data_IF_891016024249
#
_entry.id   IF_891016024249
#
_cell.length_a   1.000
_cell.length_b   1.000
_cell.length_c   1.000
_cell.angle_alpha   90.00
_cell.angle_beta   90.00
_cell.angle_gamma   90.00
#
_symmetry.space_group_name_H-M   'P 1'
#
loop_
_entity.id
_entity.type
_entity.pdbx_description
1 polymer ?
#
# COMPACT_ATOMS: atom_id res chain seq x y z
N UNK A 1 7.50 -8.03 -33.57
CA UNK A 1 7.27 -9.31 -33.38
C UNK A 1 8.82 -10.64 -32.93
N UNK A 2 9.60 -10.10 -34.01
CA UNK A 2 10.62 -11.44 -34.15
C UNK A 2 11.61 -11.52 -32.49
N UNK A 3 11.64 -10.71 -32.04
CA UNK A 3 12.66 -10.62 -30.51
C UNK A 3 11.95 -11.60 -29.55
N UNK A 4 10.63 -12.02 -29.69
CA UNK A 4 10.46 -12.43 -28.87
C UNK A 4 10.33 -14.21 -28.40
N UNK A 5 10.70 -14.45 -30.11
CA UNK A 5 10.28 -15.95 -30.30
C UNK A 5 11.71 -17.02 -29.97
N UNK A 6 13.15 -16.01 -30.43
CA UNK A 6 14.31 -17.14 -29.97
C UNK A 6 14.11 -17.39 -28.55
N UNK A 7 13.59 -17.02 -27.47
CA UNK A 7 13.65 -17.81 -26.15
C UNK A 7 13.48 -18.94 -26.32
N UNK A 8 12.95 -19.44 -26.74
CA UNK A 8 11.93 -20.89 -26.95
C UNK A 8 12.64 -22.11 -27.16
N UNK A 9 14.18 -21.93 -27.19
CA UNK A 9 15.09 -22.95 -27.75
C UNK A 9 16.56 -22.96 -27.12
N UNK A 10 15.99 -23.63 -26.35
CA UNK A 10 17.79 -24.33 -25.55
C UNK A 10 17.20 -24.75 -24.30
N UNK A 11 16.48 -26.16 -23.43
CA UNK A 11 16.08 -26.28 -22.16
C UNK A 11 17.00 -27.69 -22.00
N UNK A 12 17.62 -27.18 -20.89
CA UNK A 12 18.11 -28.56 -20.11
C UNK A 12 18.82 -27.82 -18.43
N UNK A 13 18.40 -28.65 -17.53
CA UNK A 13 18.97 -29.13 -16.13
C UNK A 13 18.80 -27.34 -15.22
N UNK A 14 18.78 -27.62 -14.02
CA UNK A 14 18.55 -26.49 -13.28
C UNK A 14 17.68 -25.39 -13.82
N UNK A 15 17.15 -24.89 -14.95
CA UNK A 15 16.61 -23.55 -15.31
C UNK A 15 15.30 -23.13 -15.02
N UNK A 16 14.20 -24.25 -14.83
CA UNK A 16 12.84 -23.94 -14.37
C UNK A 16 12.21 -23.33 -13.53
N UNK A 17 13.05 -23.20 -12.33
CA UNK A 17 12.42 -22.62 -11.13
C UNK A 17 13.07 -20.86 -11.71
N UNK A 18 13.63 -20.34 -12.56
CA UNK A 18 14.20 -19.45 -12.94
C UNK A 18 12.53 -19.03 -14.09
N UNK A 19 11.85 -19.99 -14.55
CA UNK A 19 10.63 -19.64 -15.44
C UNK A 19 9.42 -19.25 -14.85
N UNK A 20 9.25 -19.75 -13.52
CA UNK A 20 8.03 -20.16 -12.79
C UNK A 20 7.70 -18.35 -12.24
N UNK A 21 8.55 -17.68 -11.46
CA UNK A 21 8.17 -16.61 -10.66
C UNK A 21 8.24 -15.33 -11.47
N UNK A 22 9.14 -16.01 -12.85
CA UNK A 22 9.18 -14.68 -14.14
C UNK A 22 7.70 -14.73 -14.66
N UNK A 23 7.70 -15.35 -15.19
CA UNK A 23 6.32 -16.23 -15.73
C UNK A 23 4.56 -15.87 -14.96
N UNK A 24 5.04 -15.53 -13.54
CA UNK A 24 3.59 -15.85 -13.17
C UNK A 24 3.55 -13.78 -12.82
N UNK A 25 4.50 -13.20 -12.65
CA UNK A 25 4.35 -11.73 -12.41
C UNK A 25 4.47 -11.34 -13.84
N UNK A 26 4.86 -11.47 -14.87
CA UNK A 26 4.98 -11.39 -16.02
C UNK A 26 3.56 -11.42 -16.91
N UNK A 27 3.06 -12.64 -16.64
CA UNK A 27 1.38 -13.02 -17.10
C UNK A 27 0.94 -11.71 -16.75
N UNK A 28 0.79 -11.77 -15.06
CA UNK A 28 0.04 -10.63 -14.06
C UNK A 28 -0.07 -9.24 -14.74
N UNK A 29 1.36 -8.94 -15.28
CA UNK A 29 1.51 -7.96 -16.07
C UNK A 29 1.00 -7.43 -17.06
N UNK A 30 1.00 -8.96 -17.69
CA UNK A 30 0.02 -8.82 -19.33
C UNK A 30 -1.07 -8.67 -19.35
N UNK A 31 -2.07 -8.83 -18.03
CA UNK A 31 -3.83 -8.80 -18.19
C UNK A 31 -3.58 -7.75 -17.54
N UNK A 32 -3.04 -6.85 -16.61
CA UNK A 32 -3.43 -5.47 -16.54
C UNK A 32 -3.16 -4.58 -17.98
N UNK A 33 -2.38 -5.02 -18.74
CA UNK A 33 -2.01 -4.11 -19.67
C UNK A 33 -3.02 -4.52 -21.04
N UNK A 34 -3.85 -5.52 -20.78
CA UNK A 34 -5.07 -5.83 -22.43
C UNK A 34 -6.34 -5.96 -21.71
N UNK A 35 -6.77 -5.14 -20.86
CA UNK A 35 -7.65 -4.43 -20.11
C UNK A 35 -7.92 -2.94 -20.68
N UNK A 36 -7.20 -2.29 -20.94
CA UNK A 36 -7.33 -1.69 -22.49
C UNK A 36 -7.18 -2.61 -23.73
N UNK A 37 -8.36 -3.85 -23.86
CA UNK A 37 -8.54 -4.55 -24.90
C UNK A 37 -7.49 -5.31 -25.37
N UNK A 38 -8.02 -7.00 -25.27
CA UNK A 38 -7.45 -8.32 -25.93
C UNK A 38 -6.87 -9.36 -25.42
N UNK A 39 -7.44 -10.42 -25.69
CA UNK A 39 -7.08 -11.70 -24.59
C UNK A 39 -5.96 -13.35 -25.13
N UNK A 40 -6.09 -13.70 -24.14
CA UNK A 40 -5.55 -15.00 -24.22
C UNK A 40 -5.56 -15.58 -23.12
N UNK A 41 -5.22 -17.26 -23.09
CA UNK A 41 -6.49 -18.37 -22.88
C UNK A 41 -6.08 -19.55 -21.58
N UNK A 42 -5.46 -19.22 -20.68
CA UNK A 42 -4.77 -20.37 -19.68
C UNK A 42 -5.28 -19.79 -18.35
N UNK A 43 -4.76 -18.46 -18.16
CA UNK A 43 -4.88 -18.13 -16.71
C UNK A 43 -6.76 -17.56 -16.46
N UNK A 44 -7.39 -17.99 -17.21
CA UNK A 44 -8.74 -17.52 -17.01
C UNK A 44 -9.58 -18.77 -16.65
N UNK A 45 -8.92 -19.38 -16.57
CA UNK A 45 -9.91 -21.13 -16.46
C UNK A 45 -9.84 -21.13 -14.91
N UNK A 46 -8.53 -20.93 -14.16
CA UNK A 46 -8.29 -21.38 -12.84
C UNK A 46 -9.24 -19.53 -11.88
N UNK A 47 -8.87 -18.47 -12.58
CA UNK A 47 -9.40 -17.72 -11.86
C UNK A 47 -10.95 -17.27 -12.17
N UNK A 48 -11.54 -17.65 -13.32
CA UNK A 48 -12.86 -17.61 -13.55
C UNK A 48 -13.47 -18.93 -12.86
N UNK A 49 -13.08 -20.05 -12.49
CA UNK A 49 -13.23 -21.30 -11.46
C UNK A 49 -13.46 -20.49 -10.26
N UNK A 50 -13.00 -19.69 -9.71
CA UNK A 50 -12.36 -19.21 -8.41
C UNK A 50 -13.83 -18.05 -8.48
N UNK A 51 -13.78 -17.75 -9.24
CA UNK A 51 -15.53 -16.68 -9.55
C UNK A 51 -16.50 -17.23 -9.72
N UNK A 52 -16.60 -18.29 -10.62
CA UNK A 52 -17.62 -19.20 -10.92
C UNK A 52 -18.21 -20.43 -9.64
N UNK A 53 -16.92 -20.87 -8.75
CA UNK A 53 -16.80 -22.21 -8.37
C UNK A 53 -17.27 -21.48 -6.79
N UNK A 54 -18.26 -20.48 -6.74
CA UNK A 54 -18.95 -20.07 -5.44
C UNK A 54 -20.35 -19.55 -5.62
N UNK A 55 -21.37 -20.43 -5.38
CA UNK A 55 -22.71 -19.36 -5.79
C UNK A 55 -22.91 -18.66 -4.00
N UNK A 56 -21.80 -17.82 -3.97
CA UNK A 56 -21.58 -16.85 -3.26
C UNK A 56 -21.53 -15.52 -3.47
N UNK A 57 -22.39 -14.54 -3.28
CA UNK A 57 -23.00 -13.06 -3.36
C UNK A 57 -21.68 -12.45 -4.00
N UNK A 58 -21.32 -11.94 -4.88
CA UNK A 58 -20.11 -11.28 -5.22
C UNK A 58 -19.99 -9.94 -4.33
N UNK A 59 -19.73 -9.95 -3.35
CA UNK A 59 -19.10 -8.91 -1.94
C UNK A 59 -17.73 -8.68 -1.83
N UNK A 60 -17.00 -9.18 -2.51
CA UNK A 60 -15.56 -8.88 -2.35
C UNK A 60 -14.81 -8.35 -3.69
N UNK A 61 -13.94 -7.25 -3.31
CA UNK A 61 -13.57 -6.12 -3.61
C UNK A 61 -12.59 -7.04 -4.61
N UNK A 62 -11.77 -6.59 -6.10
CA UNK A 62 -10.96 -7.30 -6.96
C UNK A 62 -9.23 -7.17 -5.81
N UNK A 63 -9.43 -6.57 -5.16
CA UNK A 63 -8.17 -6.96 -4.20
C UNK A 63 -7.81 -7.78 -3.17
N UNK A 64 -9.41 -8.33 -2.86
CA UNK A 64 -9.81 -9.40 -1.50
C UNK A 64 -9.41 -10.85 -2.86
N UNK A 65 -9.79 -10.70 -3.66
CA UNK A 65 -9.73 -12.15 -4.79
C UNK A 65 -8.42 -12.06 -4.76
N UNK A 66 -7.80 -11.01 -5.40
CA UNK A 66 -6.27 -10.74 -5.82
C UNK A 66 -5.23 -11.44 -4.63
N UNK A 67 -5.63 -10.69 -3.48
CA UNK A 67 -5.30 -11.64 -2.33
C UNK A 67 -5.61 -13.07 -2.18
N UNK A 68 -6.42 -13.10 -2.04
CA UNK A 68 -6.63 -14.83 -2.17
C UNK A 68 -5.85 -16.09 -2.68
N UNK A 69 -5.63 -15.28 -3.83
CA UNK A 69 -5.19 -15.86 -5.24
C UNK A 69 -3.55 -15.91 -4.89
N UNK A 70 -3.10 -14.95 -4.29
CA UNK A 70 -1.60 -14.93 -4.55
C UNK A 70 -0.98 -15.60 -3.14
N UNK A 71 -2.10 -15.72 -2.21
CA UNK A 71 -1.64 -16.64 -1.18
C UNK A 71 -1.68 -18.32 -1.39
N UNK A 72 -2.36 -18.40 -2.10
CA UNK A 72 -2.91 -19.65 -3.12
C UNK A 72 -1.12 -20.26 -3.76
N UNK A 73 -0.83 -19.02 -4.31
CA UNK A 73 0.49 -19.28 -5.32
C UNK A 73 1.31 -19.51 -4.22
N UNK A 74 1.68 -18.50 -2.87
CA UNK A 74 2.69 -18.58 -2.20
C UNK A 74 2.30 -20.14 -1.50
N UNK A 75 1.60 -20.88 -1.31
CA UNK A 75 2.23 -21.83 -0.87
C UNK A 75 2.55 -23.02 -1.42
N UNK A 76 1.71 -22.59 -3.32
CA UNK A 76 2.32 -23.94 -3.77
C UNK A 76 4.28 -23.85 -4.37
N UNK A 77 4.91 -22.51 -4.16
CA UNK A 77 5.93 -21.71 -3.93
C UNK A 77 6.49 -22.68 -3.08
N UNK A 78 6.22 -22.50 -1.38
CA UNK A 78 6.82 -23.11 -0.21
C UNK A 78 6.64 -24.30 -0.86
N UNK A 79 5.93 -25.51 -1.19
CA UNK A 79 6.01 -26.62 -1.41
C UNK A 79 7.31 -27.05 -2.71
N UNK A 80 6.83 -26.48 -3.23
CA UNK A 80 7.86 -26.64 -4.28
C UNK A 80 9.47 -26.37 -4.14
N UNK A 81 9.92 -25.20 -3.50
CA UNK A 81 11.05 -24.91 -3.08
C UNK A 81 11.51 -25.90 -1.68
N UNK A 82 10.55 -26.31 -1.36
CA UNK A 82 10.85 -27.33 -0.35
C UNK A 82 11.11 -29.06 -0.81
N UNK A 83 10.33 -29.13 -1.96
CA UNK A 83 10.63 -30.33 -2.94
C UNK A 83 12.03 -30.34 -3.60
N UNK A 84 12.34 -29.35 -3.94
CA UNK A 84 13.34 -28.90 -4.58
C UNK A 84 14.50 -29.00 -3.25
N UNK A 85 14.46 -28.47 -2.83
CA UNK A 85 15.57 -28.59 -1.59
C UNK A 85 15.83 -30.20 -1.58
N UNK A 86 15.42 -30.92 -1.09
CA UNK A 86 14.55 -32.15 -0.79
C UNK A 86 15.46 -32.89 -1.99
N UNK A 87 15.59 -32.72 -3.26
CA UNK A 87 15.65 -33.66 -4.26
C UNK A 87 17.07 -33.54 -4.47
N UNK A 88 17.47 -32.56 -4.03
CA UNK A 88 18.96 -31.92 -4.58
C UNK A 88 20.00 -31.68 -4.17
N UNK A 89 20.88 -32.95 -4.02
CA UNK A 89 22.41 -32.83 -3.79
C UNK A 89 23.28 -32.00 -4.40
N UNK A 90 22.49 -30.64 -4.82
CA UNK A 90 22.84 -29.93 -5.42
C UNK A 90 24.05 -29.09 -4.43
N UNK A 91 25.06 -28.27 -4.09
CA UNK A 91 25.27 -26.91 -3.39
C UNK A 91 24.88 -26.38 -2.78
N UNK A 92 24.44 -26.43 -1.64
CA UNK A 92 22.31 -25.43 -0.79
C UNK A 92 23.00 -23.92 -0.91
N UNK A 93 24.37 -24.06 -0.79
CA UNK A 93 25.10 -22.29 -0.94
C UNK A 93 24.69 -22.08 -2.71
N UNK A 94 24.91 -22.71 -3.74
CA UNK A 94 24.46 -22.00 -5.34
C UNK A 94 22.86 -21.98 -5.68
N UNK A 95 22.17 -22.72 -4.61
CA UNK A 95 20.91 -22.99 -4.72
C UNK A 95 20.30 -21.62 -3.97
N UNK A 96 20.44 -21.22 -2.93
CA UNK A 96 20.11 -20.11 -2.29
C UNK A 96 20.62 -18.47 -2.55
N UNK A 97 21.56 -18.88 -2.72
CA UNK A 97 22.88 -17.68 -3.58
C UNK A 97 21.93 -17.08 -5.17
N UNK A 98 21.18 -18.47 -5.55
CA UNK A 98 20.69 -18.24 -6.90
C UNK A 98 19.02 -17.56 -6.84
N UNK A 99 18.48 -17.91 -5.06
CA UNK A 99 17.13 -17.15 -4.65
C UNK A 99 17.13 -16.35 -4.24
N UNK A 100 18.55 -15.58 -3.75
CA UNK A 100 18.42 -14.05 -3.36
C UNK A 100 18.30 -13.47 -4.61
N UNK A 101 19.83 -13.95 -5.57
CA UNK A 101 19.71 -12.92 -6.49
C UNK A 101 18.25 -12.62 -7.74
N UNK A 102 17.58 -13.54 -7.37
CA UNK A 102 15.89 -13.41 -8.13
C UNK A 102 14.82 -12.33 -7.09
N UNK A 103 14.87 -13.01 -6.25
CA UNK A 103 14.54 -12.09 -5.06
C UNK A 103 14.74 -10.49 -5.58
N UNK A 104 15.95 -10.39 -5.08
CA UNK A 104 16.70 -8.67 -5.56
C UNK A 104 16.25 -8.11 -6.84
N UNK A 105 16.61 -8.83 -7.87
CA UNK A 105 15.84 -8.83 -9.24
C UNK A 105 14.86 -8.78 -9.25
N UNK A 106 13.67 -9.49 -8.69
CA UNK A 106 12.48 -9.14 -8.47
C UNK A 106 12.07 -7.60 -8.02
N UNK A 107 12.83 -7.33 -6.67
CA UNK A 107 12.44 -6.35 -6.16
C UNK A 107 12.73 -4.68 -6.66
N UNK A 108 14.28 -5.00 -7.98
CA UNK A 108 14.94 -3.73 -7.95
C UNK A 108 14.50 -3.71 -9.62
N UNK A 109 13.20 -4.33 -10.28
CA UNK A 109 12.99 -4.72 -11.37
C UNK A 109 11.18 -3.92 -11.33
N UNK A 110 10.71 -4.35 -10.07
CA UNK A 110 9.18 -3.87 -10.04
C UNK A 110 9.17 -3.01 -8.60
N UNK A 111 10.12 -2.66 -8.20
CA UNK A 111 9.82 -1.66 -6.77
C UNK A 111 8.76 -0.60 -7.08
N UNK A 112 8.26 0.03 -7.87
CA UNK A 112 7.57 1.38 -8.15
C UNK A 112 5.67 0.14 -8.13
N UNK A 113 5.82 -0.80 -9.06
CA UNK A 113 4.74 -1.85 -8.49
C UNK A 113 4.41 -1.94 -7.31
N UNK A 114 5.59 -2.51 -6.32
CA UNK A 114 5.57 -2.73 -5.32
C UNK A 114 4.77 -1.83 -3.90
N UNK A 115 5.11 0.05 -4.32
CA UNK A 115 5.18 0.58 -3.79
C UNK A 115 3.46 0.95 -4.34
N UNK A 116 2.80 0.63 -5.34
CA UNK A 116 1.57 0.98 -5.51
C UNK A 116 0.62 -0.12 -5.08
N UNK A 117 0.79 -1.76 -5.26
CA UNK A 117 0.26 -2.65 -4.17
C UNK A 117 1.08 -3.34 -3.39
N UNK A 118 1.35 -2.81 -2.53
CA UNK A 118 1.93 -3.62 -0.69
C UNK A 118 1.81 -4.30 -0.21
N UNK A 119 0.68 -5.06 -0.41
CA UNK A 119 -0.19 -6.84 -0.23
C UNK A 119 0.92 -7.45 -1.32
N UNK A 120 1.16 -7.23 -2.25
CA UNK A 120 2.00 -8.13 -2.95
C UNK A 120 3.81 -7.92 -2.76
N UNK A 121 4.43 -7.21 -2.29
CA UNK A 121 5.56 -7.28 -1.83
C UNK A 121 5.20 -7.50 -0.57
N UNK A 122 4.32 -7.83 0.34
CA UNK A 122 4.38 -8.48 1.70
C UNK A 122 3.82 -10.26 1.68
N UNK A 123 3.59 -10.65 0.23
CA UNK A 123 3.64 -12.03 -0.11
C UNK A 123 4.62 -12.02 -0.28
N UNK A 124 5.77 -11.35 -1.21
CA UNK A 124 7.03 -11.76 -1.55
C UNK A 124 8.01 -12.04 -0.16
N UNK A 125 7.48 -11.10 1.16
CA UNK A 125 8.49 -10.87 1.85
C UNK A 125 7.64 -12.11 2.70
N UNK A 126 6.68 -13.19 2.87
CA UNK A 126 6.17 -14.06 3.61
C UNK A 126 7.19 -14.98 2.51
N UNK A 127 7.32 -15.60 1.11
CA UNK A 127 8.29 -16.38 0.90
C UNK A 127 10.06 -16.44 1.13
N UNK A 128 10.11 -15.10 1.13
CA UNK A 128 11.61 -14.91 1.38
C UNK A 128 11.99 -14.96 3.38
N UNK A 129 10.89 -14.69 3.80
CA UNK A 129 10.84 -15.67 5.84
C UNK A 129 10.52 -16.92 5.44
N UNK A 130 9.87 -17.37 4.36
CA UNK A 130 9.78 -18.89 4.36
C UNK A 130 11.15 -19.53 4.06
N UNK A 131 11.62 -19.10 3.60
CA UNK A 131 13.45 -19.70 2.53
C UNK A 131 14.31 -19.45 4.09
N UNK A 132 14.12 -18.17 4.60
CA UNK A 132 15.08 -18.20 5.97
C UNK A 132 14.90 -18.81 6.93
N UNK A 133 13.60 -19.58 7.15
CA UNK A 133 13.20 -20.51 8.21
C UNK A 133 13.57 -22.09 7.72
N UNK A 134 12.87 -22.23 6.27
CA UNK A 134 13.18 -23.66 6.68
C UNK A 134 14.11 -24.29 5.59
N UNK A 135 14.97 -23.23 4.86
CA UNK A 135 15.95 -23.72 3.55
C UNK A 135 17.41 -23.20 3.85
N UNK A 136 17.41 -22.31 4.79
CA UNK A 136 18.90 -21.74 4.83
C UNK A 136 19.14 -22.86 6.49
N UNK A 137 20.70 -23.22 5.67
CA UNK A 137 21.51 -24.15 6.74
C UNK A 137 21.71 -23.81 7.94
N UNK A 138 21.76 -24.09 9.10
CA UNK A 138 22.19 -23.89 10.77
C UNK A 138 23.42 -23.27 10.33
N UNK A 139 23.55 -21.79 10.66
CA UNK A 139 24.87 -21.74 10.37
C UNK A 139 25.31 -20.68 9.53
N UNK A 140 24.53 -20.64 8.10
CA UNK A 140 24.69 -19.57 7.10
C UNK A 140 23.97 -18.35 7.33
N UNK A 141 23.94 -17.01 7.35
CA UNK A 141 23.05 -16.08 7.03
C UNK A 141 21.92 -16.39 6.30
N UNK A 142 20.50 -15.02 6.81
CA UNK A 142 19.71 -14.87 6.17
C UNK A 142 19.64 -13.97 4.74
N UNK A 143 19.08 -14.40 4.03
CA UNK A 143 18.55 -13.98 2.63
C UNK A 143 18.00 -12.42 3.23
N UNK A 144 19.10 -11.49 2.84
CA UNK A 144 18.71 -9.50 3.38
C UNK A 144 18.55 -9.77 1.89
N UNK A 145 17.57 -9.11 1.50
CA UNK A 145 17.08 -8.35 0.23
C UNK A 145 17.03 -7.01 0.53
N UNK A 146 17.73 -6.12 -0.30
CA UNK A 146 17.75 -4.55 -0.27
C UNK A 146 16.47 -4.09 -0.83
N UNK A 147 15.48 -3.62 0.07
CA UNK A 147 14.08 -3.37 -0.36
C UNK A 147 13.79 -1.72 0.09
N UNK A 148 15.31 -0.87 0.39
CA UNK A 148 14.95 0.15 0.61
C UNK A 148 14.40 1.39 -0.42
N UNK A 149 14.43 0.65 -1.94
CA UNK A 149 13.03 1.80 -3.04
C UNK A 149 11.90 1.42 -2.69
N UNK A 150 11.25 0.48 -2.29
CA UNK A 150 10.43 -0.08 -1.86
C UNK A 150 9.67 1.14 -0.48
N UNK A 151 9.18 2.28 -0.74
CA UNK A 151 8.63 3.00 0.20
C UNK A 151 7.29 2.30 0.43
N UNK A 152 7.77 1.37 1.39
CA UNK A 152 6.63 0.50 2.26
C UNK A 152 5.98 1.20 3.38
N UNK A 153 5.25 2.02 2.92
CA UNK A 153 3.93 2.67 2.98
C UNK A 153 3.36 0.88 3.58
N UNK A 154 3.83 0.94 4.62
CA UNK A 154 3.00 -0.35 5.33
C UNK A 154 1.53 0.53 5.34
N UNK A 155 0.68 0.04 5.36
CA UNK A 155 -1.02 1.01 6.06
C UNK A 155 -0.56 0.73 6.75
N UNK A 156 -0.08 1.78 7.29
CA UNK A 156 0.00 2.49 8.65
C UNK A 156 -1.39 2.68 8.62
N UNK A 157 -1.99 1.81 9.78
CA UNK A 157 -3.46 1.40 10.41
C UNK A 157 -3.68 2.32 10.14
N UNK A 158 -4.84 2.63 8.71
CA UNK A 158 -5.33 4.24 8.40
C UNK A 158 -5.78 4.89 9.35
N UNK A 159 -6.95 4.34 10.42
CA UNK A 159 -7.22 4.29 11.39
C UNK A 159 -5.79 4.67 12.55
N UNK A 160 -5.33 4.06 12.67
CA UNK A 160 -3.92 4.14 13.50
C UNK A 160 -3.47 5.43 13.27
N UNK A 161 -2.95 6.03 11.60
CA UNK A 161 -2.70 7.01 10.97
C UNK A 161 -3.22 8.21 11.56
N UNK A 162 -5.01 7.99 11.28
CA UNK A 162 -5.76 8.95 11.17
C UNK A 162 -5.57 9.61 12.58
N UNK A 163 -5.64 8.62 13.67
CA UNK A 163 -5.64 9.03 15.15
C UNK A 163 -4.26 9.34 15.78
N UNK A 164 -3.37 8.74 15.28
CA UNK A 164 -2.15 9.83 15.77
C UNK A 164 -1.96 10.82 14.92
N UNK A 165 -1.96 11.07 13.95
CA UNK A 165 -2.38 12.76 13.31
C UNK A 165 -3.86 13.69 13.89
N UNK A 166 -4.70 13.32 14.10
CA UNK A 166 -5.83 14.15 14.68
C UNK A 166 -6.36 13.75 16.22
N UNK A 167 -5.50 12.92 16.55
CA UNK A 167 -5.48 12.55 18.11
C UNK A 167 -5.42 14.08 19.17
N UNK A 168 -4.92 14.70 18.71
CA UNK A 168 -5.14 16.66 19.60
C UNK A 168 -6.42 17.44 19.46
N UNK A 169 -7.15 16.87 18.54
CA UNK A 169 -8.34 17.72 18.05
C UNK A 169 -9.42 17.05 19.45
N UNK A 170 -9.16 16.04 20.31
CA UNK A 170 -10.14 15.48 21.38
C UNK A 170 -9.02 16.26 22.81
N UNK A 171 -8.49 17.06 22.74
CA UNK A 171 -8.04 17.45 23.61
C UNK A 171 -8.08 18.82 23.84
N UNK A 172 -7.21 19.66 24.82
CA UNK A 172 -7.69 20.94 24.80
C UNK A 172 -6.39 21.97 24.37
N UNK A 173 -7.48 22.80 23.46
CA UNK A 173 -6.15 24.17 23.09
C UNK A 173 -4.94 25.21 24.25
N UNK A 174 -4.51 25.84 23.51
CA UNK A 174 -3.63 26.41 24.65
C UNK A 174 -4.28 27.36 25.58
N UNK A 175 -5.43 27.50 25.53
CA UNK A 175 -6.46 28.36 26.44
C UNK A 175 -7.28 27.38 27.54
N UNK A 176 -6.89 25.98 27.33
CA UNK A 176 -7.78 25.38 28.21
C UNK A 176 -9.67 24.82 27.45
N UNK A 177 -9.68 25.26 25.97
CA UNK A 177 -11.22 25.01 25.94
C UNK A 177 -10.81 23.56 25.14
N UNK A 178 -11.86 22.65 25.17
CA UNK A 178 -12.14 21.50 24.19
C UNK A 178 -12.16 21.83 22.71
N UNK A 179 -11.10 21.56 21.94
CA UNK A 179 -10.93 21.53 20.49
C UNK A 179 -12.16 20.63 19.50
N UNK A 180 -12.47 19.83 19.46
CA UNK A 180 -13.80 19.30 19.69
C UNK A 180 -14.34 18.15 20.74
N UNK A 181 -15.59 17.99 20.87
CA UNK A 181 -16.27 16.98 21.74
C UNK A 181 -15.92 15.50 20.78
N UNK A 182 -16.09 14.68 22.21
CA UNK A 182 -15.70 13.57 21.72
C UNK A 182 -16.65 12.79 20.82
N UNK A 183 -17.92 13.24 20.51
CA UNK A 183 -18.82 13.10 19.37
C UNK A 183 -18.50 13.14 18.32
N UNK A 184 -18.07 14.50 18.09
CA UNK A 184 -17.71 15.43 16.85
C UNK A 184 -16.24 14.64 16.23
N UNK A 185 -15.49 14.84 17.68
CA UNK A 185 -13.84 13.79 17.24
C UNK A 185 -14.02 12.40 16.56
N UNK A 186 -15.05 11.57 17.14
CA UNK A 186 -15.19 10.37 16.50
C UNK A 186 -16.08 10.45 14.70
N UNK A 187 -17.04 11.28 15.00
CA UNK A 187 -17.17 11.55 13.27
C UNK A 187 -16.14 11.88 12.44
N UNK A 188 -15.63 12.76 12.52
CA UNK A 188 -13.98 13.36 12.12
C UNK A 188 -13.42 12.17 11.23
N UNK A 189 -13.29 11.16 12.51
CA UNK A 189 -11.82 9.75 12.45
C UNK A 189 -12.94 8.82 11.29
N UNK A 190 -14.52 8.94 11.43
CA UNK A 190 -14.95 8.28 10.68
C UNK A 190 -15.16 8.75 9.09
N UNK A 191 -15.60 10.19 9.12
CA UNK A 191 -15.09 10.59 7.19
C UNK A 191 -14.12 10.47 7.29
N UNK A 192 -12.72 10.79 7.92
CA UNK A 192 -11.75 10.63 6.96
C UNK A 192 -11.28 9.19 6.85
N UNK A 193 -11.71 7.99 7.32
CA UNK A 193 -11.44 6.81 7.29
C UNK A 193 -12.19 6.34 6.03
N UNK A 194 -14.00 7.10 6.01
CA UNK A 194 -14.57 7.03 4.57
C UNK A 194 -13.67 7.73 2.78
N UNK A 195 -13.09 8.74 3.66
CA UNK A 195 -12.08 9.62 2.18
C UNK A 195 -10.70 8.96 1.90
N UNK A 196 -9.88 8.10 3.01
CA UNK A 196 -9.26 7.74 2.22
C UNK A 196 -9.53 5.87 2.05
N UNK A 197 -10.42 5.33 2.87
CA UNK A 197 -10.69 4.11 2.36
C UNK A 197 -11.58 3.99 -0.02
N UNK A 198 -12.52 4.83 0.10
CA UNK A 198 -13.33 4.84 -0.72
C UNK A 198 -12.30 6.12 -1.71
N UNK A 199 -11.63 7.08 -1.59
CA UNK A 199 -10.97 8.03 -2.35
C UNK A 199 -12.26 9.00 -2.82
N UNK A 200 -13.35 9.05 -2.07
CA UNK A 200 -14.34 9.53 -2.37
C UNK A 200 -14.69 11.33 -1.18
N UNK A 201 -15.53 12.06 -1.56
CA UNK A 201 -16.18 12.53 -1.04
C UNK A 201 -16.98 12.32 0.02
N UNK A 202 -17.11 12.01 1.26
CA UNK A 202 -17.86 11.52 2.54
C UNK A 202 -19.44 12.51 2.48
N UNK A 203 -20.49 11.58 2.57
CA UNK A 203 -21.32 12.89 2.62
C UNK A 203 -21.55 13.33 4.07
N UNK A 204 -21.89 14.56 4.40
CA UNK A 204 -21.63 14.96 5.27
C UNK A 204 -23.12 15.67 6.13
N UNK A 205 -23.66 15.12 7.10
CA UNK A 205 -24.48 15.19 7.41
C UNK A 205 -24.64 16.23 8.93
N UNK A 206 -23.52 16.94 9.29
CA UNK A 206 -23.49 18.13 10.03
C UNK A 206 -21.33 18.63 9.73
N UNK A 207 -21.33 19.73 9.98
CA UNK A 207 -19.99 20.54 9.87
C UNK A 207 -19.90 20.72 11.49
N UNK A 208 -18.78 20.58 11.54
CA UNK A 208 -17.84 20.25 12.52
C UNK A 208 -17.01 22.08 12.95
N UNK A 209 -17.43 22.52 14.08
CA UNK A 209 -16.35 24.00 14.43
C UNK A 209 -15.69 23.46 15.71
N UNK A 210 -14.51 22.98 15.00
CA UNK A 210 -12.91 22.77 15.81
C UNK A 210 -12.47 24.36 16.42
N UNK A 211 -12.15 24.52 17.69
CA UNK A 211 -11.65 25.66 18.71
C UNK A 211 -10.24 25.21 18.04
N UNK A 212 -9.93 25.58 17.14
CA UNK A 212 -8.52 26.11 16.51
C UNK A 212 -8.11 26.59 15.39
N UNK A 213 -7.13 27.15 14.68
CA UNK A 213 -7.19 27.88 13.32
C UNK A 213 -7.47 26.77 11.94
N UNK A 214 -7.72 27.76 11.55
CA UNK A 214 -8.09 26.80 9.98
C UNK A 214 -6.69 26.33 9.26
N UNK A 215 -5.61 27.48 9.33
CA UNK A 215 -3.88 26.92 8.83
C UNK A 215 -3.78 25.76 9.68
N UNK A 216 -3.44 25.31 10.87
CA UNK A 216 -3.42 24.05 10.94
C UNK A 216 -4.36 22.98 11.14
N UNK A 217 -5.63 22.84 10.85
CA UNK A 217 -6.91 22.17 9.95
C UNK A 217 -6.17 21.73 8.57
N UNK A 218 -6.18 22.56 8.27
CA UNK A 218 -5.75 22.52 6.68
C UNK A 218 -4.27 21.31 6.31
N UNK A 219 -3.14 22.24 7.17
CA UNK A 219 -1.72 21.80 7.34
C UNK A 219 -1.79 20.46 8.19
N UNK A 220 -2.82 19.97 9.01
CA UNK A 220 -3.07 18.71 9.72
C UNK A 220 -3.16 17.64 8.43
N UNK A 221 -4.89 17.73 7.45
CA UNK A 221 -4.83 17.16 6.18
C UNK A 221 -3.75 17.27 5.31
N UNK A 222 -3.24 18.05 4.83
CA UNK A 222 -2.17 18.03 3.92
C UNK A 222 -1.07 17.51 4.65
N UNK A 223 -0.70 16.94 5.86
CA UNK A 223 0.12 16.06 6.51
C UNK A 223 -0.41 14.72 6.21
N UNK A 224 -1.81 14.50 6.58
CA UNK A 224 -2.04 12.81 6.24
C UNK A 224 -1.99 12.52 4.58
N UNK A 225 -2.76 13.66 3.83
CA UNK A 225 -2.36 13.37 2.58
C UNK A 225 -0.64 13.02 1.86
N UNK A 226 -0.31 13.73 2.88
CA UNK A 226 1.49 13.43 2.48
C UNK A 226 2.29 12.37 2.68
N UNK A 227 1.46 11.61 4.01
CA UNK A 227 2.00 10.70 4.69
C UNK A 227 1.33 9.27 3.66
N UNK A 228 0.43 9.45 3.60
CA UNK A 228 -1.18 8.40 2.61
C UNK A 228 -0.21 8.55 1.07
N UNK A 229 0.24 9.30 0.89
CA UNK A 229 0.22 9.26 -0.89
C UNK A 229 1.86 9.55 -1.63
N UNK A 230 2.63 10.51 -0.70
CA UNK A 230 3.82 11.05 -0.88
C UNK A 230 3.88 12.16 -2.09
N UNK A 231 2.98 12.02 -3.04
CA UNK A 231 3.05 12.53 -4.21
C UNK A 231 2.72 14.56 -4.15
N UNK A 232 3.66 14.80 -5.21
CA UNK A 232 3.11 16.45 -5.38
C UNK A 232 2.15 16.96 -5.13
N UNK A 233 1.09 15.95 -6.19
CA UNK A 233 -0.53 16.28 -6.47
C UNK A 233 -1.44 16.13 -5.65
N UNK A 234 -1.77 17.44 -5.32
CA UNK A 234 -3.13 17.19 -4.05
C UNK A 234 -4.45 17.05 -4.63
N UNK A 235 -4.66 15.77 -4.51
CA UNK A 235 -6.18 15.31 -4.26
C UNK A 235 -7.36 15.81 -4.39
N UNK A 236 -7.82 16.05 -5.17
CA UNK A 236 -9.26 17.69 -5.39
C UNK A 236 -10.47 16.97 -3.92
N UNK A 237 -10.33 15.74 -3.77
CA UNK A 237 -11.79 15.12 -2.33
C UNK A 237 -11.03 15.63 -1.19
N UNK A 238 -10.08 15.51 -0.92
CA UNK A 238 -9.17 16.44 0.81
C UNK A 238 -9.30 17.58 0.40
N UNK A 239 -9.14 18.35 -0.27
CA UNK A 239 -9.96 19.77 -0.34
C UNK A 239 -11.18 19.86 -0.30
N UNK A 240 -12.18 19.17 -0.91
CA UNK A 240 -13.76 19.01 -0.99
C UNK A 240 -14.31 19.15 0.37
N UNK A 241 -13.77 17.26 1.33
CA UNK A 241 -13.74 17.65 2.37
C UNK A 241 -13.24 17.85 3.39
N UNK A 242 -12.52 18.74 3.55
CA UNK A 242 -12.19 20.33 4.33
C UNK A 242 -13.37 21.09 4.40
N UNK A 243 -13.63 21.84 3.23
CA UNK A 243 -14.52 22.74 2.92
C UNK A 243 -16.35 22.57 3.14
N UNK A 244 -16.44 20.49 3.02
CA UNK A 244 -17.84 20.55 3.42
C UNK A 244 -18.29 19.97 4.87
N UNK A 245 -16.77 19.83 5.49
CA UNK A 245 -16.68 19.04 6.83
C UNK A 245 -16.48 19.92 8.51
N UNK A 246 -15.74 21.01 7.52
CA UNK A 246 -15.84 22.12 8.79
C UNK A 246 -16.24 23.24 8.41
N UNK A 247 -16.83 23.95 9.59
CA UNK A 247 -17.56 26.22 9.28
C UNK A 247 -16.66 26.43 9.09
N UNK A 248 -15.63 26.57 9.52
CA UNK A 248 -14.38 27.38 9.30
C UNK A 248 -13.75 27.65 7.67
N UNK A 249 -14.32 26.83 6.91
CA UNK A 249 -13.89 26.80 4.97
C UNK A 249 -15.19 27.31 4.80
N UNK A 250 -16.91 26.96 4.84
CA UNK A 250 -17.73 27.26 4.15
C UNK A 250 -17.90 28.10 3.26
N UNK A 251 -17.11 29.75 3.61
CA UNK A 251 -17.35 30.84 2.55
C UNK A 251 -16.08 30.99 1.75
N UNK A 252 -14.94 29.64 2.33
CA UNK A 252 -13.77 29.94 1.10
C UNK A 252 -13.97 28.84 -0.19
N UNK A 253 -13.57 29.73 -1.51
CA UNK A 253 -13.48 29.52 -2.40
C UNK A 253 -11.82 27.95 -2.12
N UNK A 254 -12.25 26.98 -2.85
CA UNK A 254 -11.50 25.55 -2.93
C UNK A 254 -10.38 26.20 -3.30
N UNK A 255 -10.27 27.23 -4.43
CA UNK A 255 -8.80 27.82 -4.78
C UNK A 255 -8.08 28.51 -3.75
N UNK A 256 -8.89 28.71 -3.19
CA UNK A 256 -8.04 29.45 -1.68
C UNK A 256 -7.42 28.62 -0.74
N UNK A 257 -8.33 27.33 -0.52
CA UNK A 257 -8.19 26.46 0.46
C UNK A 257 -6.79 25.36 -0.35
N UNK A 258 -7.02 25.42 -1.38
CA UNK A 258 -5.87 24.66 -2.03
C UNK A 258 -4.72 25.22 -1.68
N UNK A 259 -4.55 27.04 -1.78
CA UNK A 259 -3.28 27.62 -1.79
C UNK A 259 -2.82 27.55 -0.50
N UNK A 260 -3.82 27.54 1.06
CA UNK A 260 -3.14 27.02 2.36
C UNK A 260 -2.90 26.07 2.50
N UNK A 261 -3.55 24.67 1.55
CA UNK A 261 -3.14 23.25 1.84
C UNK A 261 -1.80 23.28 1.71
N UNK A 262 -1.13 22.95 3.66
CA UNK A 262 0.11 22.74 3.93
C UNK A 262 1.48 23.89 4.01
N UNK A 263 0.64 25.09 3.74
CA UNK A 263 1.42 26.12 4.59
C UNK A 263 1.51 26.01 5.75
N UNK A 264 2.80 25.46 6.15
CA UNK A 264 3.89 25.76 7.17
C UNK A 264 4.18 27.14 8.27
N UNK A 265 4.13 28.02 7.07
CA UNK A 265 4.26 29.26 8.06
C UNK A 265 3.21 30.21 8.90
N UNK A 266 2.14 29.36 9.16
CA UNK A 266 0.74 29.76 9.72
C UNK A 266 -0.04 28.95 10.46
N UNK A 267 0.84 27.61 10.93
CA UNK A 267 0.62 26.81 11.86
C UNK A 267 1.23 27.29 12.85
N UNK A 268 -0.19 27.68 14.07
CA UNK A 268 0.12 28.28 15.61
C UNK A 268 0.21 26.96 16.25
N UNK A 269 -0.13 27.18 17.62
CA UNK A 269 0.10 25.95 19.07
C UNK A 269 0.70 24.63 18.61
N UNK A 270 2.31 24.64 18.57
CA UNK A 270 3.05 23.83 18.06
C UNK A 270 3.18 23.02 19.01
N UNK A 271 2.98 23.10 20.48
CA UNK A 271 2.72 22.49 21.54
C UNK A 271 1.66 21.51 21.94
N UNK A 272 1.21 21.54 20.98
CA UNK A 272 -0.77 20.68 21.39
C UNK A 272 -0.42 19.59 19.80
N UNK A 273 0.42 19.94 18.96
CA UNK A 273 0.48 18.78 18.03
C UNK A 273 1.14 17.75 17.93
N UNK A 274 0.56 16.54 17.17
CA UNK A 274 1.31 15.35 17.44
C UNK A 274 2.49 15.59 16.95
N UNK A 275 3.93 14.69 17.24
CA UNK A 275 5.17 14.84 16.87
C UNK A 275 4.78 14.67 15.27
N UNK A 276 4.44 13.72 14.74
CA UNK A 276 4.15 13.54 13.07
C UNK A 276 3.98 14.60 12.78
N UNK A 277 3.18 15.34 12.97
CA UNK A 277 2.74 16.61 12.56
C UNK A 277 3.43 17.96 12.66
N UNK A 278 4.32 18.16 14.26
CA UNK A 278 5.58 18.66 13.86
C UNK A 278 6.85 18.32 13.54
N UNK A 279 7.00 17.14 13.11
CA UNK A 279 8.01 16.97 12.01
C UNK A 279 8.15 17.45 11.15
N UNK A 280 7.01 17.49 10.26
CA UNK A 280 6.74 18.43 8.71
C UNK A 280 7.02 20.32 9.22
N UNK A 281 7.13 20.50 10.68
CA UNK A 281 7.16 22.24 10.45
C UNK A 281 8.48 22.67 10.24
N UNK A 282 9.07 23.95 9.69
CA UNK A 282 10.27 24.45 10.06
C UNK A 282 11.11 24.41 11.09
N UNK A 283 12.14 24.27 11.39
CA UNK A 283 12.33 24.53 13.21
C UNK A 283 12.69 25.85 12.87
#
# INVERSE_FOLDING_TARGET
MDKIFRFYKTINSNSELEFLIVDLYISYFQYLKSERIEYSYTFEDNFFKILKGNDKPLFKSYEEILKEYIDEENNRLKDFLSKTSLSVEIDNENFINRLEREFQKLINDNYLFYNEYPFIYESLNKIISYVNEFLIPIGRDKLCIDASRIIYNQKLDSHKLVRDIFSYLNSNNEQGNLILHKEDYEYLLEKIDYLIIEDKVPSIERKLNPDISLDTISFTFWVLHKELFTTKIIRKSFIETLQLLFINFENQELGSIKKQFGSKTRVTNRKILPQIITNHLPI
#
